data_IF_898392419056
#
_entry.id   IF_898392419056
#
_cell.length_a   1.000
_cell.length_b   1.000
_cell.length_c   1.000
_cell.angle_alpha   90.00
_cell.angle_beta   90.00
_cell.angle_gamma   90.00
#
_symmetry.space_group_name_H-M   'P 1'
#
loop_
_entity.id
_entity.type
_entity.pdbx_description
1 polymer ?
#
# COMPACT_ATOMS: atom_id res chain seq x y z
N UNK A 1 47.75 -34.59 14.50
CA UNK A 1 49.06 -33.20 14.08
C UNK A 1 49.36 -34.00 12.40
N UNK A 2 48.13 -32.98 12.34
CA UNK A 2 48.67 -33.13 10.76
C UNK A 2 48.86 -31.31 10.07
N UNK A 3 50.91 -31.42 9.28
CA UNK A 3 51.44 -30.08 9.43
C UNK A 3 50.43 -29.83 7.65
N UNK A 4 49.62 -29.17 7.49
CA UNK A 4 49.79 -28.08 6.26
C UNK A 4 50.38 -27.85 5.67
N UNK A 5 50.81 -28.79 4.76
CA UNK A 5 52.23 -28.13 3.90
C UNK A 5 51.39 -26.92 2.91
N UNK A 6 52.27 -25.67 3.47
CA UNK A 6 51.95 -24.02 3.04
C UNK A 6 53.19 -24.40 1.80
N UNK A 7 52.58 -24.34 0.56
CA UNK A 7 54.00 -24.34 -0.32
C UNK A 7 54.73 -23.01 -0.11
N UNK A 8 55.68 -22.97 -0.27
CA UNK A 8 56.80 -21.88 -0.21
C UNK A 8 56.89 -21.98 -1.53
N UNK A 9 56.76 -20.87 -2.14
CA UNK A 9 56.75 -20.75 -3.46
C UNK A 9 57.35 -19.30 -3.53
N UNK A 10 58.83 -19.21 -3.31
CA UNK A 10 59.49 -17.87 -2.86
C UNK A 10 59.91 -17.22 -4.40
N UNK A 11 59.16 -17.64 -5.55
CA UNK A 11 59.99 -16.86 -6.95
C UNK A 11 58.85 -16.22 -7.62
N UNK A 12 58.77 -14.44 -8.01
CA UNK A 12 57.93 -13.99 -8.20
C UNK A 12 57.88 -14.39 -10.09
N UNK A 13 58.57 -15.22 -10.80
CA UNK A 13 58.01 -15.93 -10.93
C UNK A 13 56.73 -17.11 -11.36
N UNK A 14 56.86 -17.58 -9.96
CA UNK A 14 55.69 -19.00 -9.27
C UNK A 14 54.45 -18.23 -9.36
N UNK A 15 54.27 -16.70 -8.58
CA UNK A 15 53.39 -15.68 -8.49
C UNK A 15 52.66 -15.27 -9.52
N UNK A 16 53.61 -14.79 -11.09
CA UNK A 16 53.31 -14.45 -11.64
C UNK A 16 52.02 -15.51 -12.30
N UNK A 17 52.69 -16.62 -12.69
CA UNK A 17 52.06 -17.99 -13.34
C UNK A 17 50.65 -18.24 -12.72
N UNK A 18 50.77 -18.21 -11.48
CA UNK A 18 49.54 -18.56 -10.97
C UNK A 18 48.88 -17.17 -10.92
N UNK A 19 48.91 -16.27 -11.01
CA UNK A 19 48.18 -15.40 -11.37
C UNK A 19 47.55 -15.36 -12.56
N UNK A 20 48.49 -15.48 -13.67
CA UNK A 20 48.39 -15.98 -15.10
C UNK A 20 47.16 -16.91 -15.64
N UNK A 21 47.61 -18.14 -15.10
CA UNK A 21 46.63 -19.40 -14.59
C UNK A 21 44.90 -18.71 -14.16
N UNK A 22 45.25 -18.23 -12.91
CA UNK A 22 44.33 -17.72 -12.26
C UNK A 22 43.36 -17.15 -13.71
N UNK A 23 43.58 -15.72 -14.35
CA UNK A 23 42.69 -14.76 -14.99
C UNK A 23 42.83 -15.93 -16.33
N UNK A 24 43.22 -17.02 -16.35
CA UNK A 24 42.60 -18.16 -18.01
C UNK A 24 41.22 -18.54 -17.05
N UNK A 25 41.18 -18.89 -16.07
CA UNK A 25 39.92 -19.57 -15.70
C UNK A 25 38.92 -18.90 -15.60
N UNK A 26 38.93 -17.18 -15.94
CA UNK A 26 37.82 -16.32 -15.86
C UNK A 26 37.26 -16.49 -17.44
N UNK A 27 35.72 -16.32 -17.45
CA UNK A 27 34.87 -16.28 -18.57
C UNK A 27 35.85 -15.40 -19.43
N UNK A 28 35.65 -14.21 -19.45
CA UNK A 28 36.02 -12.94 -20.42
C UNK A 28 36.84 -11.83 -19.13
N UNK A 29 37.70 -12.07 -19.72
CA UNK A 29 38.67 -10.81 -18.85
C UNK A 29 39.47 -10.30 -20.24
N UNK A 30 39.17 -8.52 -19.52
CA UNK A 30 40.13 -7.91 -20.48
C UNK A 30 40.86 -6.36 -19.61
N UNK A 31 41.98 -6.01 -20.01
CA UNK A 31 42.97 -5.53 -19.22
C UNK A 31 43.73 -4.12 -20.22
N UNK A 32 43.09 -2.71 -19.87
CA UNK A 32 43.77 -1.73 -20.44
C UNK A 32 44.54 -1.17 -19.70
N UNK A 33 45.75 -0.35 -20.44
CA UNK A 33 46.27 0.81 -19.80
C UNK A 33 45.51 2.24 -19.61
N UNK A 34 46.14 3.09 -18.72
CA UNK A 34 45.45 4.27 -18.92
C UNK A 34 45.14 5.02 -20.88
N UNK A 35 46.08 4.25 -21.26
CA UNK A 35 46.00 5.08 -22.35
C UNK A 35 45.15 4.39 -23.75
N UNK A 36 44.43 3.01 -22.98
CA UNK A 36 43.06 2.35 -23.50
C UNK A 36 43.93 0.86 -24.29
N UNK A 37 44.94 0.91 -24.31
CA UNK A 37 46.05 -0.12 -24.98
C UNK A 37 45.73 -1.48 -24.38
N UNK A 38 45.29 -2.84 -24.84
CA UNK A 38 45.13 -3.82 -24.51
C UNK A 38 46.42 -4.22 -23.73
N UNK A 39 46.41 -4.43 -22.80
CA UNK A 39 47.60 -5.41 -21.76
C UNK A 39 47.96 -6.23 -21.51
N UNK A 40 46.67 -6.93 -21.26
CA UNK A 40 46.17 -8.50 -20.95
C UNK A 40 44.93 -8.68 -21.67
N UNK A 41 44.46 -10.13 -22.23
CA UNK A 41 43.76 -10.25 -22.65
C UNK A 41 43.56 -11.78 -22.64
N UNK A 42 42.24 -12.90 -21.93
CA UNK A 42 42.44 -14.13 -21.41
C UNK A 42 42.32 -14.79 -23.23
N UNK A 43 42.57 -15.91 -23.53
CA UNK A 43 42.13 -17.01 -24.52
C UNK A 43 40.73 -17.36 -25.04
N UNK A 44 39.35 -17.32 -23.63
CA UNK A 44 38.46 -17.27 -23.60
C UNK A 44 37.94 -16.25 -24.47
N UNK A 45 38.38 -14.69 -24.09
CA UNK A 45 37.75 -13.83 -24.73
C UNK A 45 38.19 -13.53 -25.74
N UNK A 46 39.85 -13.62 -26.21
CA UNK A 46 39.80 -13.78 -27.85
C UNK A 46 39.28 -14.58 -28.96
N UNK A 47 38.58 -16.05 -28.17
CA UNK A 47 37.75 -16.90 -28.85
C UNK A 47 36.75 -16.00 -29.14
N UNK A 48 36.29 -15.40 -28.17
CA UNK A 48 35.12 -14.83 -28.25
C UNK A 48 34.95 -13.81 -29.42
N UNK A 49 35.88 -12.97 -29.53
CA UNK A 49 36.36 -11.91 -30.35
C UNK A 49 36.44 -12.30 -31.79
N UNK A 50 36.99 -13.91 -31.77
CA UNK A 50 37.29 -14.14 -33.26
C UNK A 50 38.92 -13.65 -33.21
N UNK A 51 39.98 -12.80 -32.46
CA UNK A 51 40.93 -12.44 -32.85
C UNK A 51 41.96 -13.51 -32.28
N UNK A 52 43.51 -13.42 -32.61
CA UNK A 52 44.32 -14.24 -31.49
C UNK A 52 45.11 -13.64 -30.55
N UNK A 53 45.42 -13.37 -29.37
CA UNK A 53 45.55 -12.78 -28.65
C UNK A 53 47.10 -11.68 -28.74
N UNK A 54 47.77 -12.41 -29.54
CA UNK A 54 48.96 -11.72 -30.35
C UNK A 54 48.55 -10.41 -31.63
N UNK A 55 47.77 -10.43 -31.76
CA UNK A 55 46.83 -9.48 -32.64
C UNK A 55 46.34 -8.51 -32.35
N UNK A 56 45.84 -8.47 -30.43
CA UNK A 56 45.32 -7.20 -29.84
C UNK A 56 46.27 -7.01 -28.68
N UNK A 57 47.13 -7.22 -28.21
CA UNK A 57 48.27 -7.12 -27.17
C UNK A 57 48.69 -5.42 -27.84
N UNK A 58 48.74 -4.66 -27.14
CA UNK A 58 49.16 -2.91 -27.78
C UNK A 58 48.01 -2.43 -28.93
N UNK A 59 47.44 -3.15 -28.92
CA UNK A 59 46.09 -2.17 -29.78
C UNK A 59 45.44 -1.36 -28.68
N UNK A 60 44.66 -0.63 -29.50
CA UNK A 60 43.73 0.35 -28.64
C UNK A 60 42.74 -0.68 -28.95
N UNK A 61 41.83 -0.48 -27.45
CA UNK A 61 40.54 -0.86 -27.22
C UNK A 61 39.34 -0.93 -28.38
N UNK A 62 39.21 0.11 -28.44
CA UNK A 62 38.34 1.13 -29.62
C UNK A 62 38.52 0.21 -30.60
N UNK A 63 39.72 0.33 -31.78
CA UNK A 63 39.68 -0.81 -32.56
C UNK A 63 39.33 -2.38 -32.90
N UNK A 64 38.97 -2.42 -31.16
CA UNK A 64 38.55 -3.86 -31.36
C UNK A 64 37.06 -4.19 -31.06
N UNK A 65 36.87 -3.48 -30.34
CA UNK A 65 35.56 -3.06 -29.44
C UNK A 65 35.02 -1.41 -29.73
N UNK A 66 34.26 -0.95 -30.86
CA UNK A 66 34.01 0.38 -31.07
C UNK A 66 33.32 0.99 -29.94
N UNK A 67 32.13 0.30 -29.74
CA UNK A 67 31.76 0.80 -28.50
C UNK A 67 31.93 0.99 -26.78
N UNK A 68 33.00 0.55 -26.84
CA UNK A 68 33.76 0.27 -25.43
C UNK A 68 33.24 1.84 -24.31
N UNK A 69 33.05 0.78 -23.10
CA UNK A 69 31.96 1.83 -21.99
C UNK A 69 33.63 1.83 -21.65
N UNK A 70 34.89 1.00 -21.60
CA UNK A 70 35.62 1.04 -20.61
C UNK A 70 36.74 2.55 -20.69
N UNK A 71 36.69 3.37 -21.17
CA UNK A 71 37.26 4.95 -21.00
C UNK A 71 36.35 5.59 -20.16
N UNK A 72 35.06 5.04 -20.22
CA UNK A 72 33.85 6.27 -19.27
C UNK A 72 34.40 5.35 -17.19
N UNK A 73 35.20 4.25 -17.19
CA UNK A 73 35.53 3.91 -15.95
C UNK A 73 37.37 4.12 -16.10
N UNK A 74 37.59 4.63 -17.01
CA UNK A 74 39.04 5.37 -16.98
C UNK A 74 38.93 6.80 -16.81
N UNK A 75 38.04 7.78 -16.99
CA UNK A 75 37.68 8.95 -16.69
C UNK A 75 36.76 9.28 -15.27
N UNK A 76 36.22 8.56 -14.90
CA UNK A 76 35.10 8.54 -13.44
C UNK A 76 36.56 7.94 -12.56
N UNK A 77 37.03 7.13 -12.80
CA UNK A 77 37.70 6.20 -11.91
C UNK A 77 36.66 5.55 -10.79
N UNK A 78 35.17 5.57 -11.16
CA UNK A 78 34.24 4.68 -10.55
C UNK A 78 33.99 3.61 -11.27
N UNK A 79 34.28 2.40 -10.27
CA UNK A 79 33.53 0.92 -10.70
C UNK A 79 31.90 0.36 -11.25
N UNK A 80 31.64 0.03 -12.37
CA UNK A 80 30.94 -0.52 -12.42
C UNK A 80 30.48 -1.95 -12.73
N UNK A 81 29.47 -2.21 -11.93
CA UNK A 81 29.04 -4.03 -11.70
C UNK A 81 27.72 -4.19 -12.20
N UNK A 82 27.95 -5.47 -12.94
CA UNK A 82 26.64 -6.04 -13.78
C UNK A 82 25.74 -5.47 -14.93
N UNK A 83 26.91 -4.32 -15.46
CA UNK A 83 26.54 -3.75 -17.33
C UNK A 83 26.54 -4.50 -18.02
N UNK A 84 25.24 -4.69 -18.96
CA UNK A 84 24.89 -5.39 -19.98
C UNK A 84 25.37 -4.29 -21.39
N UNK A 85 26.49 -5.07 -22.05
CA UNK A 85 27.18 -4.42 -23.03
C UNK A 85 26.16 -5.33 -24.44
N UNK A 86 25.95 -5.11 -25.44
CA UNK A 86 25.50 -5.39 -26.28
C UNK A 86 26.57 -5.10 -27.48
N UNK A 87 27.04 -6.23 -28.67
CA UNK A 87 28.13 -6.08 -29.80
C UNK A 87 26.76 -5.71 -30.63
N UNK A 88 27.47 -4.99 -31.82
CA UNK A 88 27.17 -4.80 -33.40
C UNK A 88 26.39 -6.28 -33.85
N UNK A 89 26.87 -7.67 -33.82
CA UNK A 89 26.61 -9.00 -33.94
C UNK A 89 25.33 -9.09 -33.16
N UNK A 90 25.14 -8.14 -32.51
CA UNK A 90 23.39 -9.17 -31.35
C UNK A 90 23.92 -9.56 -30.14
N UNK A 91 25.39 -10.31 -29.79
CA UNK A 91 25.55 -11.06 -28.61
C UNK A 91 25.69 -9.69 -27.71
N UNK A 92 25.52 -10.80 -26.47
CA UNK A 92 25.21 -9.56 -25.03
C UNK A 92 26.12 -10.43 -23.81
N UNK A 93 26.80 -9.64 -23.20
CA UNK A 93 27.53 -9.91 -22.12
C UNK A 93 27.16 -8.75 -20.80
N UNK A 94 27.36 -9.58 -20.20
CA UNK A 94 27.46 -8.90 -18.31
C UNK A 94 28.67 -8.88 -17.96
N UNK A 95 28.97 -7.51 -18.00
CA UNK A 95 30.55 -6.84 -17.21
C UNK A 95 30.53 -6.11 -16.04
N UNK A 96 31.63 -6.24 -15.31
CA UNK A 96 32.24 -5.54 -14.38
C UNK A 96 33.48 -4.89 -14.54
N UNK A 97 33.55 -3.81 -14.21
CA UNK A 97 34.34 -2.90 -15.14
C UNK A 97 35.24 -2.19 -13.66
N UNK A 98 36.38 -2.33 -13.57
CA UNK A 98 37.07 -2.29 -12.30
C UNK A 98 38.36 -1.15 -12.37
N UNK A 99 38.32 -0.13 -12.03
CA UNK A 99 39.31 0.98 -11.83
C UNK A 99 40.91 0.52 -11.30
N UNK A 100 41.99 -0.26 -12.28
CA UNK A 100 43.38 -0.50 -11.77
C UNK A 100 44.04 1.39 -10.84
N UNK A 101 43.80 1.13 -9.60
CA UNK A 101 44.92 2.06 -9.48
C UNK A 101 46.17 2.09 -8.84
N UNK A 102 47.05 3.25 -8.41
CA UNK A 102 48.47 2.75 -7.45
C UNK A 102 48.09 3.45 -5.94
N UNK A 103 48.88 2.89 -5.28
CA UNK A 103 48.88 3.09 -3.73
C UNK A 103 48.81 4.91 -3.62
N UNK A 104 48.89 6.22 -4.74
CA UNK A 104 48.45 6.76 -4.71
C UNK A 104 46.81 7.30 -5.30
N UNK A 105 46.27 6.48 -5.41
CA UNK A 105 44.98 6.83 -5.87
C UNK A 105 44.81 7.35 -7.37
N UNK A 106 46.49 7.13 -8.47
CA UNK A 106 46.22 7.45 -9.58
C UNK A 106 45.44 5.90 -10.65
N UNK A 107 44.89 6.09 -11.73
CA UNK A 107 44.05 5.24 -12.30
C UNK A 107 45.37 4.88 -13.24
N UNK A 108 45.68 3.42 -13.13
CA UNK A 108 46.37 2.75 -14.24
C UNK A 108 46.54 2.11 -15.68
N UNK A 109 44.86 1.95 -15.22
CA UNK A 109 44.30 1.22 -16.08
C UNK A 109 42.56 0.86 -15.77
N UNK A 110 42.15 0.19 -16.47
CA UNK A 110 40.98 -0.64 -16.20
C UNK A 110 41.27 -2.17 -16.74
N UNK A 111 40.30 -3.36 -15.22
CA UNK A 111 40.29 -4.63 -15.78
C UNK A 111 38.64 -4.67 -16.20
N UNK A 112 38.36 -5.40 -17.09
CA UNK A 112 36.79 -5.83 -17.07
C UNK A 112 36.87 -7.07 -17.80
N UNK A 113 35.73 -7.82 -16.90
CA UNK A 113 35.95 -8.92 -16.37
C UNK A 113 34.16 -9.53 -16.80
N UNK A 114 33.64 -10.48 -17.89
CA UNK A 114 32.66 -11.49 -17.39
C UNK A 114 32.43 -12.63 -16.72
N UNK A 115 31.41 -13.10 -16.04
CA UNK A 115 31.59 -13.95 -15.22
C UNK A 115 30.45 -15.29 -15.68
N UNK A 116 29.85 -14.47 -16.85
CA UNK A 116 28.86 -15.47 -17.40
C UNK A 116 29.29 -15.69 -18.99
N UNK A 117 28.64 -17.48 -19.30
CA UNK A 117 29.72 -17.66 -20.58
C UNK A 117 28.12 -17.57 -21.62
N UNK A 118 28.28 -16.35 -22.33
CA UNK A 118 27.41 -16.54 -23.62
C UNK A 118 25.78 -16.44 -23.11
N UNK A 119 25.14 -15.80 -24.05
CA UNK A 119 23.64 -15.94 -24.68
C UNK A 119 23.16 -17.12 -23.85
N UNK A 120 23.34 -18.29 -24.07
CA UNK A 120 22.99 -19.30 -23.50
C UNK A 120 22.39 -19.41 -22.08
N UNK A 121 23.27 -19.14 -21.08
CA UNK A 121 23.14 -18.87 -19.61
C UNK A 121 21.92 -17.81 -19.48
N UNK A 122 21.91 -16.74 -20.25
CA UNK A 122 21.07 -15.32 -20.04
C UNK A 122 20.05 -15.92 -20.99
N UNK A 123 19.95 -16.23 -21.98
CA UNK A 123 19.12 -17.17 -22.70
C UNK A 123 17.80 -17.76 -21.53
N UNK A 124 18.97 -18.83 -21.19
CA UNK A 124 17.91 -19.55 -20.06
C UNK A 124 17.43 -19.38 -18.58
N UNK A 125 18.46 -18.01 -18.00
CA UNK A 125 17.99 -16.82 -17.29
C UNK A 125 16.26 -16.25 -17.55
N UNK A 126 16.49 -15.80 -19.01
CA UNK A 126 15.36 -15.49 -19.36
C UNK A 126 14.36 -15.81 -19.64
N UNK A 127 14.31 -17.17 -19.90
CA UNK A 127 13.21 -18.47 -20.26
C UNK A 127 13.07 -19.00 -18.81
N UNK A 128 13.69 -18.90 -17.73
CA UNK A 128 13.37 -19.06 -16.21
C UNK A 128 12.38 -17.99 -15.44
N UNK A 129 12.90 -16.30 -15.83
CA UNK A 129 12.07 -15.42 -15.58
C UNK A 129 10.77 -15.41 -16.25
N UNK A 130 10.62 -16.12 -17.51
CA UNK A 130 9.59 -15.56 -18.05
C UNK A 130 8.55 -16.83 -17.66
N UNK A 131 9.07 -17.96 -17.46
CA UNK A 131 8.49 -19.01 -17.18
C UNK A 131 7.89 -18.93 -15.64
N UNK A 132 8.73 -17.99 -14.78
CA UNK A 132 8.59 -17.78 -13.37
C UNK A 132 7.54 -16.37 -13.53
N UNK A 133 7.43 -15.80 -14.54
CA UNK A 133 6.23 -14.28 -15.15
C UNK A 133 5.11 -15.25 -15.30
N UNK A 134 5.18 -16.48 -15.92
CA UNK A 134 4.04 -16.87 -16.38
C UNK A 134 3.33 -17.66 -15.82
N UNK A 135 4.50 -18.50 -15.09
CA UNK A 135 3.28 -19.45 -13.78
C UNK A 135 3.03 -17.92 -12.75
N UNK A 136 3.65 -17.05 -12.07
CA UNK A 136 2.71 -16.13 -11.51
C UNK A 136 1.75 -15.62 -11.93
N UNK A 137 1.67 -15.05 -13.37
CA UNK A 137 0.23 -14.89 -13.93
C UNK A 137 0.04 -15.59 -14.12
N UNK A 138 -0.59 -17.13 -14.25
CA UNK A 138 -1.35 -18.10 -14.28
C UNK A 138 -1.70 -18.29 -12.70
N UNK A 139 -1.15 -18.21 -11.33
CA UNK A 139 -1.46 -18.39 -10.18
C UNK A 139 -2.33 -16.57 -9.73
N UNK A 140 -1.83 -15.93 -10.35
CA UNK A 140 -2.38 -14.51 -10.60
C UNK A 140 -3.78 -14.50 -10.72
N UNK A 141 -3.77 -15.40 -12.61
CA UNK A 141 -5.50 -16.00 -12.59
C UNK A 141 -5.72 -16.71 -12.08
N UNK A 142 -5.31 -17.66 -11.35
CA UNK A 142 -6.15 -18.87 -10.45
C UNK A 142 -6.82 -17.96 -9.06
N UNK A 143 -5.82 -17.33 -9.05
CA UNK A 143 -6.53 -16.39 -7.55
C UNK A 143 -7.59 -15.41 -8.36
N UNK A 144 -7.13 -14.89 -9.05
CA UNK A 144 -8.76 -14.14 -9.68
C UNK A 144 -9.29 -14.88 -9.83
N UNK A 145 -9.54 -15.94 -10.50
CA UNK A 145 -10.42 -17.01 -10.70
C UNK A 145 -10.83 -17.58 -9.39
N UNK A 146 -10.53 -17.44 -8.61
CA UNK A 146 -11.44 -17.34 -7.01
C UNK A 146 -11.82 -15.96 -6.46
N UNK A 147 -11.02 -15.04 -7.18
CA UNK A 147 -11.58 -13.44 -6.72
C UNK A 147 -12.60 -13.34 -7.63
N UNK A 148 -13.84 -13.00 -7.35
CA UNK A 148 -14.82 -12.42 -8.39
C UNK A 148 -14.43 -11.59 -9.26
N UNK A 149 -14.90 -11.43 -10.34
CA UNK A 149 -14.96 -10.61 -11.90
C UNK A 149 -14.24 -9.50 -11.32
N UNK A 150 -13.05 -8.89 -12.39
CA UNK A 150 -12.46 -7.67 -12.35
C UNK A 150 -13.21 -6.68 -12.04
N UNK A 151 -13.12 -5.75 -10.95
CA UNK A 151 -13.72 -4.95 -10.24
C UNK A 151 -13.71 -3.37 -11.58
N UNK A 152 -14.13 -3.58 -12.35
CA UNK A 152 -14.67 -2.53 -13.57
C UNK A 152 -15.84 -1.43 -12.60
N UNK A 153 -15.71 -0.49 -12.85
CA UNK A 153 -16.46 0.82 -12.26
C UNK A 153 -18.38 -0.27 -12.46
N UNK A 154 -18.22 -0.94 -13.71
CA UNK A 154 -19.42 -1.50 -13.74
C UNK A 154 -19.75 -2.73 -12.94
N UNK A 155 -19.03 -3.45 -11.87
CA UNK A 155 -18.93 -3.91 -10.69
C UNK A 155 -19.41 -3.01 -9.22
N UNK A 156 -19.25 -2.03 -9.25
CA UNK A 156 -20.30 -1.08 -8.36
C UNK A 156 -21.36 -0.89 -8.69
N UNK A 157 -22.22 -1.77 -8.26
CA UNK A 157 -24.10 -1.98 -8.40
C UNK A 157 -24.64 -0.04 -7.97
N UNK A 158 -25.40 0.18 -8.51
CA UNK A 158 -25.81 1.53 -8.41
C UNK A 158 -25.77 2.24 -9.46
N UNK A 159 -27.44 2.85 -9.39
CA UNK A 159 -27.51 4.29 -10.56
C UNK A 159 -28.04 5.61 -9.73
N UNK A 160 -27.77 5.65 -8.60
CA UNK A 160 -28.34 7.03 -7.48
C UNK A 160 -27.41 8.11 -8.98
N UNK A 161 -27.69 8.98 -8.38
CA UNK A 161 -27.15 10.40 -8.84
C UNK A 161 -25.90 10.55 -8.30
N UNK A 162 -25.48 10.02 -6.84
CA UNK A 162 -24.31 10.18 -5.93
C UNK A 162 -23.49 9.38 -6.68
N UNK A 163 -23.80 8.10 -7.20
CA UNK A 163 -23.10 6.92 -7.41
C UNK A 163 -22.73 6.93 -8.25
N UNK A 164 -23.24 7.74 -9.31
CA UNK A 164 -23.07 7.77 -10.74
C UNK A 164 -21.99 9.15 -10.99
N UNK A 165 -22.34 10.01 -10.43
CA UNK A 165 -21.29 11.18 -10.02
C UNK A 165 -19.82 10.23 -9.28
N UNK A 166 -19.87 9.96 -8.60
CA UNK A 166 -18.53 8.90 -7.83
C UNK A 166 -17.84 8.09 -9.00
N UNK A 167 -18.54 7.39 -9.22
CA UNK A 167 -18.41 6.38 -11.07
C UNK A 167 -17.31 7.59 -11.37
N UNK A 168 -18.18 8.44 -12.49
CA UNK A 168 -17.07 9.33 -13.06
C UNK A 168 -16.43 10.07 -13.04
N UNK A 169 -16.08 10.92 -11.34
CA UNK A 169 -15.30 11.44 -10.70
C UNK A 169 -13.43 9.89 -10.58
N UNK A 170 -13.72 8.79 -10.19
CA UNK A 170 -13.22 7.91 -9.99
C UNK A 170 -12.68 7.90 -11.75
N UNK A 171 -13.26 8.00 -12.64
CA UNK A 171 -13.29 7.13 -14.03
C UNK A 171 -11.84 8.20 -14.56
N UNK A 172 -11.85 9.22 -14.04
CA UNK A 172 -11.12 10.49 -14.43
C UNK A 172 -9.44 10.62 -13.71
N UNK A 173 -9.50 9.52 -12.29
CA UNK A 173 -8.46 9.56 -11.37
C UNK A 173 -7.37 8.32 -11.33
N UNK A 174 -7.85 7.53 -12.23
CA UNK A 174 -7.28 6.06 -11.61
C UNK A 174 -6.31 6.08 -12.14
N UNK A 175 -5.58 6.65 -12.96
CA UNK A 175 -4.33 6.39 -13.90
C UNK A 175 -3.30 7.42 -13.33
N UNK A 176 -3.45 8.18 -11.89
CA UNK A 176 -3.11 9.33 -11.51
C UNK A 176 -2.26 8.19 -10.05
N UNK A 177 -1.20 9.51 -9.76
CA UNK A 177 -0.64 8.20 -8.76
C UNK A 177 -1.56 9.42 -7.06
N UNK A 178 -1.95 10.09 -7.47
CA UNK A 178 -2.76 10.68 -6.62
C UNK A 178 -3.31 9.97 -4.83
N UNK A 179 -3.02 10.41 -3.88
CA UNK A 179 -3.24 9.89 -2.54
C UNK A 179 -5.19 10.30 -2.99
N UNK A 180 -6.39 8.82 -2.93
CA UNK A 180 -7.27 8.78 -2.58
C UNK A 180 -7.74 8.60 -1.37
N UNK A 181 -8.88 9.33 -0.95
CA UNK A 181 -9.47 8.88 0.89
C UNK A 181 -10.85 9.00 0.22
N UNK A 182 -11.47 7.77 0.90
CA UNK A 182 -12.39 6.99 0.74
C UNK A 182 -13.27 7.17 2.13
N UNK A 183 -14.20 7.95 2.02
CA UNK A 183 -14.76 8.35 3.68
C UNK A 183 -16.41 7.42 3.78
N UNK A 184 -17.44 7.41 4.71
CA UNK A 184 -18.49 6.91 4.83
C UNK A 184 -18.78 6.01 6.10
N UNK A 185 -19.57 5.55 6.23
CA UNK A 185 -20.36 4.90 7.33
C UNK A 185 -19.51 3.38 7.26
N UNK A 186 -19.24 2.37 8.42
CA UNK A 186 -19.08 1.60 7.99
C UNK A 186 -20.38 0.32 7.04
N UNK A 187 -19.68 -0.22 6.23
CA UNK A 187 -20.54 -1.56 4.82
C UNK A 187 -20.88 -0.74 4.19
N UNK A 188 -20.85 0.93 3.84
CA UNK A 188 -21.00 1.54 2.94
C UNK A 188 -20.33 0.72 1.11
N UNK A 189 -18.90 0.39 1.35
CA UNK A 189 -18.84 -0.43 0.28
C UNK A 189 -17.11 0.01 -0.37
N UNK A 190 -16.76 0.60 0.68
CA UNK A 190 -15.46 1.48 0.21
C UNK A 190 -14.41 0.40 -0.19
N UNK A 191 -14.47 -0.75 0.28
CA UNK A 191 -13.17 -1.53 0.14
C UNK A 191 -13.37 -2.14 -1.67
N UNK A 192 -14.70 -2.24 -2.00
CA UNK A 192 -15.29 -2.05 -3.09
C UNK A 192 -14.79 -1.08 -4.11
N UNK A 193 -15.20 0.09 -3.72
CA UNK A 193 -14.99 0.98 -4.46
C UNK A 193 -13.06 0.85 -4.64
N UNK A 194 -12.74 1.07 -4.07
CA UNK A 194 -11.03 0.80 -3.71
C UNK A 194 -10.39 -0.30 -4.42
N UNK A 195 -10.91 -1.70 -4.90
CA UNK A 195 -10.89 -2.69 -5.71
C UNK A 195 -11.24 -2.24 -7.25
N UNK A 196 -12.68 -1.07 -7.39
CA UNK A 196 -12.94 -0.77 -8.35
C UNK A 196 -11.61 0.41 -9.21
N UNK A 197 -11.02 1.47 -8.36
CA UNK A 197 -10.28 2.51 -8.88
C UNK A 197 -9.06 1.32 -9.09
N UNK A 198 -8.44 0.68 -8.35
CA UNK A 198 -7.23 -0.29 -8.49
C UNK A 198 -7.35 -1.03 -9.63
N UNK A 199 -8.48 -2.11 -10.02
CA UNK A 199 -8.41 -2.61 -11.11
C UNK A 199 -9.30 -1.66 -13.29
N UNK A 200 -9.63 -0.48 -12.82
CA UNK A 200 -9.33 0.42 -13.42
C UNK A 200 -8.13 1.00 -14.18
N UNK A 201 -7.28 1.44 -13.45
CA UNK A 201 -6.20 1.53 -13.67
C UNK A 201 -4.79 0.81 -14.24
N UNK A 202 -3.84 1.77 -14.78
CA UNK A 202 -3.07 1.19 -15.53
C UNK A 202 -2.57 0.23 -14.74
N UNK A 203 -2.11 -0.18 -13.47
CA UNK A 203 -1.58 -1.07 -12.58
C UNK A 203 -2.61 -2.60 -12.30
N UNK A 204 -3.54 -2.45 -12.87
CA UNK A 204 -4.55 -3.55 -12.82
C UNK A 204 -4.06 -5.09 -13.16
N UNK A 205 -2.84 -5.31 -13.14
CA UNK A 205 -2.19 -6.71 -13.62
C UNK A 205 -1.45 -6.76 -12.76
N UNK A 206 -1.18 -5.46 -12.05
CA UNK A 206 -0.58 -5.73 -10.55
C UNK A 206 -0.70 -6.45 -9.33
N UNK A 207 -0.87 -6.56 -8.14
CA UNK A 207 -0.67 -7.20 -7.29
C UNK A 207 -1.70 -5.91 -6.54
N UNK A 208 -2.97 -5.94 -5.53
CA UNK A 208 -3.68 -5.05 -5.23
C UNK A 208 -3.39 -5.23 -3.20
N UNK A 209 -2.28 -4.59 -2.16
CA UNK A 209 -2.11 -4.59 -1.27
C UNK A 209 -2.92 -4.49 -0.39
N UNK A 210 -3.55 -4.70 0.44
CA UNK A 210 -4.60 -4.57 1.36
C UNK A 210 -4.54 -4.62 2.94
N UNK A 211 -4.43 -3.82 3.52
CA UNK A 211 -3.88 -3.39 4.92
C UNK A 211 -5.49 -3.18 5.55
N UNK A 212 -5.92 -3.64 6.64
CA UNK A 212 -6.55 -3.26 7.92
C UNK A 212 -5.88 -2.55 9.02
N UNK A 213 -5.76 -1.62 9.19
CA UNK A 213 -5.59 -1.12 10.18
C UNK A 213 -5.43 -1.63 12.01
N UNK A 214 -7.18 -1.96 11.43
CA UNK A 214 -7.30 -2.33 13.05
C UNK A 214 -7.40 -3.74 13.35
N UNK A 215 -7.02 -4.69 12.31
CA UNK A 215 -6.56 -5.86 12.11
C UNK A 215 -5.45 -6.66 12.88
N UNK A 216 -4.65 -5.82 12.73
CA UNK A 216 -3.04 -6.04 13.05
C UNK A 216 -2.71 -5.59 14.16
N UNK A 217 -2.20 -6.53 15.52
CA UNK A 217 -1.96 -5.68 16.61
C UNK A 217 -1.01 -4.47 16.51
N UNK A 218 -1.36 -3.33 17.36
CA UNK A 218 -0.17 -2.15 17.43
C UNK A 218 1.50 -2.94 17.67
N UNK A 219 1.80 -3.74 18.23
CA UNK A 219 3.25 -4.16 19.03
C UNK A 219 3.58 -4.30 17.42
N UNK A 220 2.88 -5.29 16.32
CA UNK A 220 3.13 -5.68 15.27
C UNK A 220 3.28 -4.36 13.89
N UNK A 221 2.34 -3.75 14.28
CA UNK A 221 1.53 -2.69 13.22
C UNK A 221 3.06 -2.03 12.33
N UNK A 222 3.88 -1.61 12.93
CA UNK A 222 4.79 -1.26 12.60
C UNK A 222 6.03 -2.16 11.68
N UNK A 223 6.29 -3.54 12.17
CA UNK A 223 7.00 -4.08 11.79
C UNK A 223 6.32 -4.61 10.23
N UNK A 224 4.82 -4.84 10.11
CA UNK A 224 4.07 -5.31 8.96
C UNK A 224 4.20 -4.40 8.00
N UNK A 225 3.89 -3.01 8.59
CA UNK A 225 3.74 -1.76 7.27
C UNK A 225 5.19 -1.52 6.76
N UNK A 226 6.50 -1.41 7.57
CA UNK A 226 7.87 -0.88 7.26
C UNK A 226 8.98 -1.79 6.93
N UNK A 227 8.43 -3.65 7.70
CA UNK A 227 9.53 -4.57 7.50
C UNK A 227 10.33 -4.13 8.65
N UNK A 228 11.42 -5.00 8.61
CA UNK A 228 12.79 -4.97 9.94
C UNK A 228 14.02 -5.39 8.95
N UNK A 229 14.75 -5.39 9.84
CA UNK A 229 16.47 -5.59 9.30
C UNK A 229 16.96 -7.13 10.17
N UNK A 230 17.80 -7.78 9.57
CA UNK A 230 17.45 -8.86 10.85
C UNK A 230 18.43 -8.58 12.09
N UNK A 231 18.24 -8.80 13.57
CA UNK A 231 18.77 -8.63 14.64
C UNK A 231 17.65 -7.74 15.18
N UNK A 232 17.01 -6.89 14.86
CA UNK A 232 16.47 -5.85 15.33
C UNK A 232 15.63 -5.87 16.53
N UNK A 233 14.72 -6.98 16.72
CA UNK A 233 14.66 -7.24 17.73
C UNK A 233 14.50 -8.85 18.24
N UNK A 234 14.51 -9.28 19.96
CA UNK A 234 14.05 -10.96 20.07
C UNK A 234 13.00 -11.26 19.33
N UNK A 235 13.01 -12.34 18.29
CA UNK A 235 12.38 -12.58 17.21
C UNK A 235 12.46 -12.32 15.96
N UNK A 236 13.45 -11.61 16.09
CA UNK A 236 13.74 -11.17 14.12
C UNK A 236 14.19 -12.20 13.22
N UNK A 237 13.40 -12.81 12.15
CA UNK A 237 13.92 -14.04 11.35
C UNK A 237 15.02 -13.49 10.97
N UNK A 238 15.85 -14.72 10.48
CA UNK A 238 17.18 -14.33 9.38
C UNK A 238 16.84 -13.90 8.59
N UNK A 239 17.24 -12.82 8.03
CA UNK A 239 17.42 -12.19 6.89
C UNK A 239 16.20 -11.14 6.75
N UNK A 240 15.56 -10.61 7.58
CA UNK A 240 14.54 -9.61 8.09
C UNK A 240 13.22 -10.03 7.11
N UNK A 241 12.65 -8.94 7.20
CA UNK A 241 10.79 -9.42 6.32
C UNK A 241 10.69 -7.66 5.92
N UNK A 242 10.48 -7.95 4.81
CA UNK A 242 9.85 -6.55 3.59
C UNK A 242 8.36 -6.55 4.38
N UNK A 243 8.17 -5.03 4.73
CA UNK A 243 7.25 -4.23 4.74
C UNK A 243 5.84 -4.51 3.74
N UNK A 244 4.85 -4.19 4.35
CA UNK A 244 3.06 -3.82 2.83
C UNK A 244 3.74 -2.72 1.92
N UNK A 245 4.56 -1.96 2.51
CA UNK A 245 5.02 -0.85 1.48
C UNK A 245 5.88 -1.14 0.67
N UNK A 246 7.10 -2.13 0.83
CA UNK A 246 7.88 -2.37 0.14
C UNK A 246 6.81 -3.56 -1.19
N UNK A 247 6.17 -4.41 -0.27
CA UNK A 247 5.18 -5.61 -1.04
C UNK A 247 4.38 -4.49 -1.89
N UNK A 248 4.23 -2.93 -1.40
CA UNK A 248 3.75 -2.20 -2.41
C UNK A 248 4.51 -1.35 -3.85
N UNK A 249 5.40 -1.63 -3.83
CA UNK A 249 6.13 -1.31 -4.80
C UNK A 249 5.35 -1.44 -6.41
N UNK A 250 5.20 -0.10 -7.32
CA UNK A 250 4.76 -0.41 -8.69
C UNK A 250 3.06 -1.02 -8.49
N UNK A 251 2.65 -1.42 -7.30
CA UNK A 251 0.89 -1.32 -7.38
C UNK A 251 0.30 -0.29 -6.51
N UNK A 252 -0.94 -0.83 -6.29
CA UNK A 252 -1.60 -0.05 -5.39
C UNK A 252 -1.78 -0.77 -4.19
N UNK A 253 -1.42 0.33 -2.84
CA UNK A 253 -2.35 -0.36 -1.48
C UNK A 253 -3.25 0.46 -0.99
N UNK A 254 -4.04 0.01 -0.44
CA UNK A 254 -5.31 0.15 0.19
C UNK A 254 -4.83 -0.21 2.36
N UNK A 255 -5.35 1.17 2.45
CA UNK A 255 -4.94 1.45 4.09
C UNK A 255 -6.43 1.60 4.05
N UNK A 256 -6.90 0.52 5.04
CA UNK A 256 -8.30 0.84 5.50
C UNK A 256 -8.27 0.59 6.94
N UNK A 257 -9.45 1.28 7.24
CA UNK A 257 -9.55 2.18 8.96
C UNK A 257 -8.37 2.59 9.16
N UNK A 258 -7.95 3.85 8.96
CA UNK A 258 -6.57 4.18 8.74
C UNK A 258 -6.77 5.17 9.78
N UNK A 259 -7.97 5.80 10.56
CA UNK A 259 -8.17 6.26 11.88
C UNK A 259 -7.48 5.01 12.77
N UNK A 260 -7.39 4.10 12.95
CA UNK A 260 -6.86 3.28 13.85
C UNK A 260 -5.80 3.47 14.13
N UNK A 261 -4.70 4.46 13.31
CA UNK A 261 -3.39 4.03 13.47
C UNK A 261 -2.83 4.78 14.82
N UNK A 262 -1.93 4.20 15.41
CA UNK A 262 -1.32 5.03 16.39
C UNK A 262 -0.46 6.74 15.91
N UNK A 263 -0.07 7.66 16.63
CA UNK A 263 -0.07 8.48 16.17
C UNK A 263 1.73 8.60 15.90
N UNK A 264 2.40 7.64 16.52
CA UNK A 264 3.53 7.57 15.78
C UNK A 264 3.79 7.05 14.27
N UNK A 265 2.81 6.08 14.44
CA UNK A 265 2.99 5.48 12.61
C UNK A 265 2.02 6.54 11.79
N UNK A 266 1.40 7.38 12.38
CA UNK A 266 0.90 8.79 11.24
C UNK A 266 2.42 9.08 11.09
N UNK A 267 2.86 9.52 11.71
CA UNK A 267 4.40 10.11 11.64
C UNK A 267 5.58 9.81 10.30
N UNK A 268 5.20 7.92 10.55
CA UNK A 268 5.94 7.28 9.65
C UNK A 268 5.40 7.06 8.54
N UNK A 269 4.20 6.70 8.00
CA UNK A 269 2.86 7.16 7.22
C UNK A 269 3.46 8.45 6.48
N UNK A 270 3.15 9.94 6.74
CA UNK A 270 3.75 10.91 6.67
C UNK A 270 5.08 10.87 5.73
N UNK A 271 6.11 10.54 6.54
CA UNK A 271 7.20 10.12 5.85
C UNK A 271 7.32 9.63 4.64
N UNK A 272 6.40 8.49 4.01
CA UNK A 272 6.27 7.62 3.00
C UNK A 272 5.95 8.29 1.93
N UNK A 273 4.67 8.87 2.61
CA UNK A 273 3.64 9.93 1.63
C UNK A 273 4.23 10.95 1.00
N UNK A 274 5.46 11.58 1.79
CA UNK A 274 6.00 12.41 1.36
C UNK A 274 7.28 12.63 0.09
N UNK A 275 8.38 11.54 0.87
CA UNK A 275 9.54 11.05 0.40
C UNK A 275 9.27 9.92 -0.66
N UNK A 276 8.42 9.45 -0.80
CA UNK A 276 7.93 8.17 -1.96
C UNK A 276 8.99 6.98 -1.67
N UNK A 277 9.46 7.03 -0.36
CA UNK A 277 10.75 6.20 0.48
C UNK A 277 10.23 5.56 1.65
N UNK A 278 11.02 4.43 1.78
CA UNK A 278 10.73 3.42 2.67
C UNK A 278 11.96 2.66 3.73
N UNK A 279 12.13 3.10 4.90
CA UNK A 279 12.58 2.82 5.56
C UNK A 279 12.48 1.18 6.64
N UNK A 280 13.17 0.17 6.23
CA UNK A 280 12.96 -1.07 7.49
C UNK A 280 13.31 -0.08 9.17
N UNK A 281 12.62 -1.29 9.93
CA UNK A 281 13.22 -0.90 11.33
C UNK A 281 14.66 -1.42 11.23
N UNK A 282 15.27 -0.47 12.07
CA UNK A 282 16.95 -1.06 12.03
C UNK A 282 17.75 -0.74 11.22
N UNK A 283 17.37 -0.30 9.78
CA UNK A 283 18.17 0.04 8.80
C UNK A 283 17.90 1.65 8.26
N UNK A 284 19.28 2.14 7.61
CA UNK A 284 19.23 3.70 7.29
C UNK A 284 19.36 3.99 5.71
N UNK A 285 19.01 2.80 5.39
CA UNK A 285 19.15 2.78 4.11
C UNK A 285 17.62 2.52 3.26
N UNK A 286 17.21 3.85 3.13
CA UNK A 286 15.92 4.14 1.98
C UNK A 286 15.68 2.83 1.18
N UNK A 287 14.09 2.62 0.99
CA UNK A 287 14.08 2.26 -0.98
C UNK A 287 13.06 3.14 -1.59
N UNK A 288 13.13 3.25 -2.53
CA UNK A 288 11.97 4.34 -3.20
C UNK A 288 11.21 3.60 -3.70
N UNK A 289 9.66 4.09 -3.74
CA UNK A 289 8.68 3.44 -3.83
C UNK A 289 7.67 4.20 -5.20
N UNK A 290 7.23 3.61 -5.78
CA UNK A 290 6.09 3.65 -6.74
C UNK A 290 4.66 3.74 -6.31
N UNK A 291 4.13 4.24 -5.74
CA UNK A 291 2.72 3.24 -5.72
C UNK A 291 1.58 4.30 -5.45
N UNK A 292 0.31 4.00 -5.65
CA UNK A 292 -1.11 4.35 -5.66
C UNK A 292 -1.64 3.97 -4.29
N UNK A 293 -1.79 4.85 -3.42
CA UNK A 293 -2.34 4.97 -2.15
C UNK A 293 -3.62 5.02 -2.18
N UNK A 294 -4.61 4.29 -1.42
CA UNK A 294 -5.87 4.75 -1.46
C UNK A 294 -6.07 4.38 0.16
N UNK A 295 -7.13 5.51 0.91
CA UNK A 295 -7.14 5.07 2.32
C UNK A 295 -8.72 5.15 2.57
N UNK A 296 -9.28 4.08 3.55
CA UNK A 296 -10.22 4.13 3.64
C UNK A 296 -10.54 4.79 5.57
N UNK A 297 -11.77 5.66 5.74
CA UNK A 297 -12.25 5.74 7.11
C UNK A 297 -13.29 5.64 7.20
N UNK A 298 -13.82 5.55 8.15
CA UNK A 298 -15.62 5.40 9.03
C UNK A 298 -15.63 6.22 9.81
N UNK A 299 -14.85 7.23 9.97
CA UNK A 299 -14.64 8.47 11.31
C UNK A 299 -14.65 10.08 10.44
N UNK A 300 -15.01 10.69 11.23
CA UNK A 300 -14.50 11.96 10.82
C UNK A 300 -13.16 12.36 11.13
N UNK A 301 -12.29 12.44 10.44
CA UNK A 301 -11.01 12.83 10.20
C UNK A 301 -10.56 13.89 10.77
N UNK A 302 -11.56 14.91 10.26
CA UNK A 302 -11.13 16.55 10.48
C UNK A 302 -11.83 16.83 12.47
N UNK A 303 -12.86 15.58 12.56
CA UNK A 303 -13.36 15.69 14.26
C UNK A 303 -11.78 15.08 15.10
N UNK A 304 -11.58 14.22 14.47
CA UNK A 304 -10.17 13.28 15.15
C UNK A 304 -8.87 14.02 15.10
N UNK A 305 -8.57 15.11 14.00
CA UNK A 305 -7.64 16.23 14.46
C UNK A 305 -8.00 17.33 15.35
N UNK A 306 -8.70 17.62 15.46
CA UNK A 306 -9.51 18.47 16.27
C UNK A 306 -9.32 18.18 17.58
N UNK A 307 -9.55 16.87 17.95
CA UNK A 307 -9.48 16.06 19.55
C UNK A 307 -7.63 15.40 19.73
N UNK A 308 -7.05 16.13 18.57
CA UNK A 308 -5.61 15.67 18.60
C UNK A 308 -5.31 13.95 18.46
N UNK A 309 -6.07 13.15 18.15
CA UNK A 309 -5.97 11.81 17.60
C UNK A 309 -5.82 11.32 16.52
N UNK A 310 -5.73 12.11 15.30
CA UNK A 310 -5.17 12.42 14.22
C UNK A 310 -4.50 13.49 13.56
N UNK A 311 -3.21 13.44 13.04
CA UNK A 311 -2.38 14.76 12.75
C UNK A 311 -2.98 15.14 11.51
N UNK A 312 -3.11 16.91 11.77
CA UNK A 312 -3.72 17.57 10.97
C UNK A 312 -2.62 17.25 9.17
N UNK A 313 -1.03 17.29 9.97
CA UNK A 313 -0.03 16.86 8.09
C UNK A 313 -0.50 16.13 7.75
N UNK A 314 -0.86 14.71 7.83
CA UNK A 314 -0.99 13.19 7.51
C UNK A 314 -2.57 13.69 6.79
N UNK A 315 -3.54 13.81 7.24
CA UNK A 315 -4.94 14.53 6.48
C UNK A 315 -4.83 15.03 5.83
N UNK A 316 -3.91 16.34 5.13
CA UNK A 316 -3.76 16.54 4.32
C UNK A 316 -2.74 16.28 2.81
N UNK A 317 -1.46 15.57 3.20
CA UNK A 317 -1.32 14.76 2.53
C UNK A 317 -2.02 13.08 1.99
N UNK A 318 -2.90 12.59 2.64
CA UNK A 318 -3.80 11.74 2.54
C UNK A 318 -5.61 12.12 1.73
N UNK A 319 -5.98 13.54 1.93
CA UNK A 319 -6.81 14.13 1.31
C UNK A 319 -6.51 14.79 -0.24
N UNK A 320 -5.72 14.50 -0.69
CA UNK A 320 -5.86 14.93 -2.26
C UNK A 320 -6.90 14.64 -2.45
N UNK A 321 -7.73 13.88 -2.93
CA UNK A 321 -9.20 13.71 -3.49
C UNK A 321 -9.90 12.48 -2.39
N UNK A 322 -11.04 13.57 -1.63
CA UNK A 322 -11.82 12.78 -0.83
C UNK A 322 -12.78 12.47 -1.56
N UNK A 323 -13.31 10.95 -1.52
CA UNK A 323 -14.61 10.35 -1.92
C UNK A 323 -15.79 10.24 -0.89
N UNK A 324 -16.87 10.58 -0.67
CA UNK A 324 -17.40 10.17 0.51
C UNK A 324 -18.57 9.46 0.10
N UNK A 325 -19.15 8.17 0.52
CA UNK A 325 -19.57 7.35 -0.21
C UNK A 325 -21.33 7.67 0.68
N UNK A 326 -22.04 7.80 -0.11
CA UNK A 326 -23.40 7.65 0.88
C UNK A 326 -23.66 6.52 1.20
N UNK A 327 -24.56 6.58 2.78
CA UNK A 327 -25.27 5.43 3.44
C UNK A 327 -26.59 5.09 2.26
N UNK A 328 -26.94 3.74 2.31
CA UNK A 328 -27.54 2.99 2.11
C UNK A 328 -29.02 3.45 2.09
N UNK A 329 -29.40 4.41 2.98
CA UNK A 329 -30.46 5.29 2.84
C UNK A 329 -30.54 5.83 2.06
N UNK A 330 -29.54 7.12 1.93
CA UNK A 330 -29.38 8.34 0.91
C UNK A 330 -29.32 7.45 -1.10
N UNK A 331 -29.77 6.43 -0.77
CA UNK A 331 -29.63 5.75 -2.01
C UNK A 331 -30.47 4.74 -2.08
N UNK A 332 -31.61 5.00 -1.90
CA UNK A 332 -32.72 3.93 -1.67
C UNK A 332 -32.83 3.68 -3.01
N UNK A 333 -32.88 4.10 -4.66
CA UNK A 333 -32.96 4.00 -5.67
C UNK A 333 -32.12 2.69 -5.70
N UNK A 334 -31.10 2.32 -5.25
CA UNK A 334 -29.77 1.47 -5.35
C UNK A 334 -30.02 -0.18 -4.80
N UNK A 335 -30.99 0.04 -3.71
CA UNK A 335 -31.64 -1.04 -3.16
C UNK A 335 -31.87 -2.73 -4.13
N UNK A 336 -33.03 -2.14 -5.36
CA UNK A 336 -33.45 -3.54 -5.99
C UNK A 336 -32.32 -3.74 -6.37
N UNK A 337 -31.25 -3.23 -7.65
CA UNK A 337 -29.86 -3.68 -8.14
C UNK A 337 -29.31 -4.34 -6.96
N UNK A 338 -28.78 -3.81 -5.89
CA UNK A 338 -28.47 -4.45 -5.16
C UNK A 338 -28.66 -5.43 -4.07
N UNK A 339 -29.69 -5.60 -4.03
CA UNK A 339 -30.85 -6.70 -3.81
C UNK A 339 -30.37 -8.08 -4.79
N UNK A 340 -30.89 -7.56 -5.69
CA UNK A 340 -31.00 -8.52 -6.91
C UNK A 340 -29.45 -8.94 -7.56
N UNK A 341 -28.34 -7.96 -7.49
CA UNK A 341 -27.09 -8.54 -7.70
C UNK A 341 -26.73 -9.83 -6.24
N UNK A 342 -27.02 -9.39 -5.24
CA UNK A 342 -26.71 -10.29 -4.12
C UNK A 342 -27.52 -11.89 -3.79
N UNK A 343 -28.49 -11.53 -4.50
CA UNK A 343 -29.47 -12.89 -4.40
C UNK A 343 -28.19 -13.49 -5.66
N UNK A 344 -27.88 -13.57 -6.93
CA UNK A 344 -26.88 -13.94 -7.70
C UNK A 344 -25.75 -14.51 -7.09
N UNK A 345 -25.17 -13.77 -6.26
CA UNK A 345 -23.93 -13.72 -5.46
C UNK A 345 -24.44 -14.79 -4.09
N UNK A 346 -25.28 -14.85 -3.76
CA UNK A 346 -25.18 -16.00 -2.60
C UNK A 346 -26.20 -17.25 -3.65
N UNK A 347 -26.62 -17.43 -4.08
CA UNK A 347 -27.20 -18.46 -5.15
C UNK A 347 -26.02 -19.30 -5.77
N UNK A 348 -25.07 -18.62 -6.48
CA UNK A 348 -24.06 -18.68 -7.25
C UNK A 348 -22.67 -19.88 -5.40
N UNK A 349 -22.62 -19.17 -4.24
CA UNK A 349 -21.71 -19.49 -3.36
C UNK A 349 -22.41 -20.41 -2.49
N UNK A 350 -24.02 -20.88 -2.77
CA UNK A 350 -24.42 -22.11 -2.10
C UNK A 350 -25.42 -22.95 -2.47
N UNK A 351 -25.62 -22.38 -4.04
CA UNK A 351 -25.90 -23.49 -4.73
C UNK A 351 -27.23 -23.12 -4.86
N UNK A 352 -28.00 -22.34 -4.47
CA UNK A 352 -29.24 -21.89 -4.50
C UNK A 352 -30.20 -22.08 -5.36
N UNK A 353 -31.31 -21.83 -5.65
CA UNK A 353 -32.28 -21.29 -7.09
C UNK A 353 -33.82 -20.51 -6.32
N UNK A 354 -33.30 -19.22 -5.39
CA UNK A 354 -33.91 -17.91 -5.86
C UNK A 354 -33.83 -17.42 -6.72
N UNK A 355 -34.96 -16.82 -7.35
CA UNK A 355 -35.10 -16.20 -8.68
C UNK A 355 -35.55 -15.02 -8.25
N UNK A 356 -35.38 -13.96 -7.12
CA UNK A 356 -35.63 -12.82 -6.76
C UNK A 356 -36.35 -12.10 -5.61
N UNK A 357 -36.45 -10.85 -5.70
CA UNK A 357 -37.61 -10.70 -4.43
C UNK A 357 -38.69 -10.00 -4.90
N UNK A 358 -40.07 -10.31 -4.27
CA UNK A 358 -41.20 -10.21 -4.51
C UNK A 358 -41.13 -7.86 -4.40
N UNK A 359 -42.14 -7.82 -4.99
CA UNK A 359 -42.54 -6.42 -5.27
C UNK A 359 -42.78 -5.89 -3.63
N UNK A 360 -43.65 -6.55 -2.47
CA UNK A 360 -43.97 -6.55 -1.42
C UNK A 360 -42.78 -6.35 -0.76
N UNK A 361 -41.60 -7.49 -0.76
CA UNK A 361 -40.53 -7.69 0.02
C UNK A 361 -39.49 -6.15 -0.39
N UNK A 362 -38.89 -6.04 -1.36
CA UNK A 362 -38.18 -4.54 -2.03
C UNK A 362 -38.80 -3.46 -1.28
N UNK A 363 -40.30 -2.89 -1.11
CA UNK A 363 -40.89 -2.10 -0.79
C UNK A 363 -40.80 -1.88 0.93
N UNK A 364 -40.97 -3.30 1.84
CA UNK A 364 -40.27 -3.99 2.84
C UNK A 364 -38.80 -3.53 3.46
N UNK A 365 -38.10 -3.99 2.31
CA UNK A 365 -36.71 -3.36 2.83
C UNK A 365 -36.19 -2.46 2.45
N UNK A 366 -36.81 -1.36 1.94
CA UNK A 366 -36.74 0.40 1.15
C UNK A 366 -36.88 1.01 2.85
N UNK A 367 -38.34 0.80 3.14
CA UNK A 367 -38.59 1.50 4.95
C UNK A 367 -37.40 0.84 5.64
N UNK A 368 -36.79 0.65 5.61
CA UNK A 368 -35.45 0.09 6.74
C UNK A 368 -34.51 1.00 6.60
N UNK A 369 -33.81 1.54 7.56
CA UNK A 369 -32.81 2.44 7.93
C UNK A 369 -31.18 2.04 7.48
N UNK A 370 -31.43 0.95 7.15
CA UNK A 370 -29.76 0.26 7.14
C UNK A 370 -28.50 0.31 7.86
N UNK A 371 -28.76 0.67 9.03
CA UNK A 371 -27.17 1.05 9.60
C UNK A 371 -26.32 0.56 9.54
N UNK A 372 -26.26 -0.83 9.23
CA UNK A 372 -25.09 -1.42 8.71
C UNK A 372 -25.09 -1.53 7.23
N UNK A 373 -25.48 -0.88 6.56
CA UNK A 373 -25.46 -0.16 4.81
C UNK A 373 -25.79 -1.40 4.26
N UNK A 374 -24.71 -1.83 2.69
CA UNK A 374 -24.58 -2.95 2.19
C UNK A 374 -24.37 -4.09 2.59
N UNK A 375 -23.59 -4.17 3.69
CA UNK A 375 -23.02 -5.36 4.67
C UNK A 375 -24.38 -5.78 5.12
N UNK A 376 -25.37 -5.29 6.07
CA UNK A 376 -25.91 -5.95 6.31
C UNK A 376 -26.96 -5.87 5.72
N UNK A 377 -27.36 -5.51 4.48
CA UNK A 377 -27.94 -5.65 3.30
C UNK A 377 -27.53 -7.11 2.95
N UNK A 378 -26.48 -7.55 2.57
CA UNK A 378 -25.92 -8.66 2.36
C UNK A 378 -26.53 -9.60 3.53
N UNK A 379 -25.74 -9.57 4.58
CA UNK A 379 -26.52 -10.55 5.52
C UNK A 379 -27.98 -10.72 5.82
N UNK A 380 -28.86 -9.78 5.61
CA UNK A 380 -29.69 -10.29 6.04
C UNK A 380 -30.49 -10.81 4.15
N UNK A 381 -30.07 -10.41 3.38
CA UNK A 381 -30.63 -11.20 2.09
C UNK A 381 -30.14 -12.69 2.07
N UNK A 382 -28.73 -12.84 2.54
CA UNK A 382 -27.88 -13.98 2.49
C UNK A 382 -29.12 -14.94 3.74
N UNK A 383 -29.19 -14.67 4.78
CA UNK A 383 -30.32 -15.06 5.96
C UNK A 383 -31.04 -15.38 5.00
N UNK A 384 -32.18 -14.79 4.28
CA UNK A 384 -33.19 -14.98 3.90
C UNK A 384 -33.40 -16.19 2.62
N UNK A 385 -32.25 -15.91 1.87
CA UNK A 385 -31.90 -17.01 0.77
C UNK A 385 -31.72 -18.63 1.24
N UNK A 386 -30.66 -18.90 2.07
CA UNK A 386 -30.26 -20.01 2.76
C UNK A 386 -31.53 -20.29 3.26
N UNK A 387 -32.76 -20.14 4.32
CA UNK A 387 -33.78 -20.51 4.48
C UNK A 387 -34.63 -20.82 4.15
N UNK A 388 -34.70 -19.76 2.89
CA UNK A 388 -35.82 -20.46 1.65
C UNK A 388 -35.70 -21.51 0.63
N UNK A 389 -34.06 -21.45 0.13
CA UNK A 389 -33.48 -22.47 -0.61
C UNK A 389 -34.22 -22.41 -2.09
N UNK A 390 -35.29 -21.96 -2.28
CA UNK A 390 -35.23 -22.01 -3.60
C UNK A 390 -37.00 -20.81 -3.68
N UNK A 391 -36.91 -20.13 -5.06
CA UNK A 391 -37.76 -19.78 -5.72
C UNK A 391 -38.50 -17.99 -5.37
N UNK A 392 -39.11 -17.51 -5.05
CA UNK A 392 -39.43 -16.15 -4.51
C UNK A 392 -39.54 -15.31 -3.34
N UNK A 393 -37.99 -14.30 -2.75
CA UNK A 393 -38.03 -13.78 -1.85
C UNK A 393 -39.72 -13.01 -1.13
N UNK A 394 -40.29 -13.41 -0.23
CA UNK A 394 -41.69 -12.72 0.17
C UNK A 394 -41.36 -11.61 1.31
N UNK A 395 -41.95 -11.05 1.59
CA UNK A 395 -41.94 -10.17 2.68
C UNK A 395 -41.79 -11.07 3.98
N UNK A 396 -42.43 -11.85 3.69
CA UNK A 396 -42.40 -12.96 5.33
C UNK A 396 -40.99 -13.17 5.48
N UNK A 397 -40.38 -13.35 4.89
CA UNK A 397 -38.74 -13.79 4.77
C UNK A 397 -38.14 -13.08 5.90
N UNK A 398 -38.63 -11.77 6.10
CA UNK A 398 -37.70 -10.49 6.25
C UNK A 398 -38.57 -10.40 7.87
N UNK A 399 -39.25 -10.88 8.51
CA UNK A 399 -39.91 -10.38 9.53
C UNK A 399 -38.81 -10.35 10.86
N UNK A 400 -37.79 -10.96 10.40
CA UNK A 400 -36.71 -10.85 11.67
C UNK A 400 -36.40 -9.54 11.63
N UNK A 401 -36.68 -8.77 10.60
CA UNK A 401 -35.95 -7.15 10.71
C UNK A 401 -36.70 -6.68 11.82
N UNK A 402 -37.93 -6.64 12.06
CA UNK A 402 -39.25 -5.82 12.81
C UNK A 402 -38.05 -6.04 14.16
N UNK A 403 -37.55 -7.51 14.95
CA UNK A 403 -37.00 -6.99 16.02
C UNK A 403 -35.85 -5.76 16.01
N UNK A 404 -35.34 -6.20 15.01
CA UNK A 404 -34.24 -5.35 14.80
C UNK A 404 -34.74 -3.36 15.07
N UNK A 405 -35.85 -3.55 13.99
CA UNK A 405 -36.22 -2.03 13.73
C UNK A 405 -36.87 -1.53 15.68
N UNK A 406 -37.69 -2.56 16.15
CA UNK A 406 -37.63 -2.22 17.81
C UNK A 406 -36.62 -1.70 18.87
N UNK A 407 -35.35 -2.49 18.47
CA UNK A 407 -34.46 -2.40 18.76
C UNK A 407 -33.53 -1.19 19.15
N UNK A 408 -33.43 -0.88 16.99
CA UNK A 408 -33.01 0.58 17.14
C UNK A 408 -33.56 2.10 17.46
N UNK A 409 -35.34 1.54 17.27
CA UNK A 409 -35.91 2.40 17.48
C UNK A 409 -35.62 2.90 19.30
N UNK A 410 -35.65 1.68 20.22
CA UNK A 410 -35.36 2.26 21.55
C UNK A 410 -34.15 2.80 21.95
N UNK A 411 -32.93 2.13 21.21
CA UNK A 411 -31.90 3.53 21.36
C UNK A 411 -31.66 4.66 20.90
N UNK A 412 -32.61 5.00 19.81
CA UNK A 412 -32.70 6.00 19.14
C UNK A 412 -33.58 6.98 20.01
N UNK A 413 -34.58 6.39 20.49
CA UNK A 413 -35.76 7.19 21.73
C UNK A 413 -34.45 7.47 22.97
N UNK A 414 -33.91 6.61 23.69
CA UNK A 414 -33.06 6.34 24.68
C UNK A 414 -31.51 8.13 23.98
N UNK A 415 -30.95 7.84 22.97
CA UNK A 415 -29.93 8.43 22.62
C UNK A 415 -30.73 10.09 22.28
N UNK A 416 -31.84 10.35 21.67
CA UNK A 416 -32.58 11.71 21.69
C UNK A 416 -33.36 12.06 22.94
N UNK A 417 -33.56 11.12 23.73
CA UNK A 417 -33.98 11.88 25.45
C UNK A 417 -32.82 12.20 25.99
N UNK A 418 -31.60 11.22 25.93
CA UNK A 418 -30.28 12.05 26.99
C UNK A 418 -29.80 13.25 26.25
N UNK A 419 -29.80 13.46 24.56
CA UNK A 419 -29.22 14.62 23.94
C UNK A 419 -29.83 15.96 24.23
N UNK A 420 -31.91 15.48 24.31
CA UNK A 420 -32.60 16.21 24.94
C UNK A 420 -32.68 16.67 26.38
N UNK A 421 -32.48 15.64 27.18
CA UNK A 421 -32.64 15.91 28.98
C UNK A 421 -30.96 16.71 29.12
N UNK A 422 -30.05 16.43 28.55
CA UNK A 422 -28.71 17.72 28.57
C UNK A 422 -29.26 18.77 28.22
N UNK A 423 -29.44 19.00 26.79
CA UNK A 423 -29.72 20.71 26.22
C UNK A 423 -31.09 21.23 27.30
N UNK A 424 -32.00 20.31 27.71
CA UNK A 424 -33.06 20.50 28.97
C UNK A 424 -32.14 21.59 30.12
N UNK A 425 -31.64 20.55 30.44
CA UNK A 425 -30.97 20.75 31.90
C UNK A 425 -29.97 22.10 31.27
N UNK A 426 -29.28 22.31 30.38
CA UNK A 426 -28.17 23.45 30.32
C UNK A 426 -28.94 24.45 30.34
N UNK A 427 -30.20 24.78 29.49
CA UNK A 427 -31.17 25.84 29.66
C UNK A 427 -31.55 25.77 30.97
N UNK A 428 -32.28 25.44 31.88
CA UNK A 428 -32.61 25.68 32.72
C UNK A 428 -31.91 26.07 34.06
N UNK A 429 -30.44 25.39 33.68
CA UNK A 429 -29.39 26.01 34.94
C UNK A 429 -28.78 27.45 34.42
N UNK A 430 -28.95 27.96 32.97
CA UNK A 430 -29.22 28.96 32.63
C UNK A 430 -29.65 30.12 32.76
N UNK A 431 -31.11 29.72 33.06
CA UNK A 431 -32.14 30.60 33.21
C UNK A 431 -32.03 30.78 34.88
N UNK A 432 -32.40 29.46 35.85
CA UNK A 432 -31.96 30.14 36.90
C UNK A 432 -30.55 30.84 37.64
N UNK A 433 -29.22 30.67 37.13
CA UNK A 433 -28.71 31.65 37.20
C UNK A 433 -28.88 33.36 36.59
N UNK A 434 -29.50 33.39 35.71
CA UNK A 434 -29.65 34.50 34.99
C UNK A 434 -30.82 35.26 35.90
N UNK A 435 -32.07 34.35 36.87
CA UNK A 435 -32.54 34.89 37.27
C UNK A 435 -32.52 35.43 38.75
N UNK A 436 -31.48 34.56 39.47
CA UNK A 436 -30.96 34.67 40.60
C UNK A 436 -29.81 35.58 40.40
N UNK A 437 -29.15 36.40 38.99
CA UNK A 437 -28.38 37.57 38.94
C UNK A 437 -29.03 38.65 39.01
N UNK A 438 -30.50 38.55 38.63
CA UNK A 438 -31.38 39.87 38.46
C UNK A 438 -31.80 40.00 39.57
N UNK A 439 -32.59 38.83 40.35
CA UNK A 439 -32.66 39.36 41.51
C UNK A 439 -32.06 39.84 42.74
N UNK A 440 -30.40 39.67 42.58
CA UNK A 440 -29.89 40.48 43.29
C UNK A 440 -29.19 42.02 42.76
N UNK A 441 -29.61 41.97 42.06
CA UNK A 441 -29.07 43.15 41.37
C UNK A 441 -27.77 43.09 40.63
N UNK A 442 -27.01 41.82 39.65
CA UNK A 442 -25.82 41.21 39.92
C UNK A 442 -24.98 41.27 40.82
N UNK A 443 -24.99 41.33 41.89
CA UNK A 443 -24.52 41.10 43.08
C UNK A 443 -24.34 39.29 43.03
N UNK A 444 -23.21 38.83 42.09
CA UNK A 444 -22.47 37.31 42.06
C UNK A 444 -22.30 36.58 43.20
N UNK A 445 -22.02 36.96 44.40
CA UNK A 445 -21.64 36.52 46.08
C UNK A 445 -23.29 36.30 46.52
N UNK A 446 -24.19 37.36 46.45
CA UNK A 446 -25.53 36.97 47.39
C UNK A 446 -25.88 35.63 45.99
N UNK A 447 -25.92 35.78 44.56
CA UNK A 447 -26.74 34.77 43.75
C UNK A 447 -26.15 33.63 43.77
N UNK A 448 -24.74 33.59 44.05
CA UNK A 448 -23.86 32.24 44.74
C UNK A 448 -24.85 31.58 46.04
N UNK A 449 -25.02 32.20 46.83
CA UNK A 449 -25.78 32.06 48.01
C UNK A 449 -26.78 31.67 47.59
N UNK A 450 -27.75 32.38 47.31
CA UNK A 450 -29.43 32.03 46.84
C UNK A 450 -29.20 30.39 45.98
N UNK A 451 -28.43 30.13 44.97
CA UNK A 451 -28.47 28.92 44.11
C UNK A 451 -27.67 27.95 45.29
N UNK A 452 -27.22 28.60 46.43
CA UNK A 452 -26.37 27.09 47.37
C UNK A 452 -25.35 26.81 46.47
N UNK A 453 -24.33 27.30 45.47
CA UNK A 453 -22.91 27.38 44.99
C UNK A 453 -22.19 28.33 45.31
N UNK A 454 -21.01 27.09 45.25
CA UNK A 454 -19.62 27.93 46.01
C UNK A 454 -19.36 29.46 44.76
N UNK A 455 -18.72 30.35 44.96
CA UNK A 455 -18.57 31.41 43.99
C UNK A 455 -18.23 31.33 42.61
N UNK A 456 -16.35 30.34 43.35
CA UNK A 456 -16.20 29.73 41.92
C UNK A 456 -16.82 28.80 40.93
N UNK A 457 -17.46 28.09 40.80
CA UNK A 457 -18.90 27.45 40.50
C UNK A 457 -19.32 28.69 39.73
N UNK A 458 -19.81 29.79 40.71
CA UNK A 458 -21.28 30.24 39.55
C UNK A 458 -20.54 31.13 38.56
N UNK A 459 -19.17 31.91 39.09
CA UNK A 459 -18.19 32.34 37.86
C UNK A 459 -18.07 31.41 36.65
N UNK A 460 -17.57 30.55 37.39
CA UNK A 460 -17.35 29.06 35.90
C UNK A 460 -18.38 29.22 35.05
N UNK A 461 -19.66 28.71 35.50
CA UNK A 461 -21.34 28.85 34.88
C UNK A 461 -21.43 30.37 34.40
N UNK A 462 -20.91 31.19 34.60
CA UNK A 462 -21.48 32.65 34.19
C UNK A 462 -20.33 32.50 32.81
N UNK A 463 -19.35 32.12 33.07
CA UNK A 463 -18.25 32.16 31.90
C UNK A 463 -18.85 31.23 30.72
N UNK A 464 -18.95 29.79 31.21
CA UNK A 464 -19.48 29.02 30.36
C UNK A 464 -20.83 29.56 29.53
N UNK A 465 -21.73 29.84 29.88
CA UNK A 465 -22.88 30.23 29.31
C UNK A 465 -23.10 32.12 28.83
N UNK A 466 -21.85 32.78 28.65
CA UNK A 466 -21.76 33.98 27.97
C UNK A 466 -22.84 35.19 28.81
N UNK A 467 -23.41 34.49 30.24
CA UNK A 467 -24.16 35.41 30.66
C UNK A 467 -23.09 36.83 31.45
N UNK A 468 -23.27 37.76 31.48
CA UNK A 468 -23.12 39.55 31.65
C UNK A 468 -23.55 39.91 33.20
#
# INVERSE_FOLDING_TARGET
MGKSKYIESNSLTDIKKIIDDSLEILFHIIIIDRFGRIVYINDNYCAFLGYKRQELLGEKIESVIPNTKLYDTLETGEPTFDDLFEFEDGRGLVYSRIPIKNHYGEIQGVISVSLLNSTDTLGFLYEEIEKLRQSNQLFIQQLQGLSTAPAVFSSIVGVSPRITEIKNILARVTNTTMPILLTGESGTGKEVFAAAIHNASNRRGAPFVKVNCAAIPRELLESELFGYETGTFSGAVKGGKAGKFELANNVTILLDEIEELPLEMQSKLLRVLQEYEVERIGSIKPTKLNLQVICCSNKDLYQMTAEKKFREDLLYRINVLEIELPPLRERAEDLPLLASSLVDKINRKYKLDVTGLSSEALSYLQDYAWPGNVRELEHVIERACVLKGSGILAAGDFLFLEKKKKLSAGRAVESAAVGSFFKGKETAEKDLIQQALSATGGNKSKAAKELGISRSLLYAKIDKYGLK
#
